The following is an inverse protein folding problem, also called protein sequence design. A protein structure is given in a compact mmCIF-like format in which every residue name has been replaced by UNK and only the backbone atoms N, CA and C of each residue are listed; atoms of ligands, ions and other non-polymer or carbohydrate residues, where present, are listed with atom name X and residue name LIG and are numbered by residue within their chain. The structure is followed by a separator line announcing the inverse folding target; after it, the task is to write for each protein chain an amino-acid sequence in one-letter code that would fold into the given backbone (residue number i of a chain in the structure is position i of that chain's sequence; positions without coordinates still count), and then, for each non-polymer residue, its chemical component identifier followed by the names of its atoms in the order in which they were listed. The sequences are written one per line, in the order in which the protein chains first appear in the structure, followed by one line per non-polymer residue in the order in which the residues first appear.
data_IF_663508665134
#
_entry.id   IF_663508665134
#
_cell.length_a   1.000
_cell.length_b   1.000
_cell.length_c   1.000
_cell.angle_alpha   90.00
_cell.angle_beta   90.00
_cell.angle_gamma   90.00
#
_symmetry.space_group_name_H-M   'P 1'
#
loop_
_entity.id
_entity.type
_entity.pdbx_description
1 polymer ?
#
# COMPACT_ATOMS: atom_id res chain seq x y z
N UNK A 1 9.32 3.10 -14.63
CA UNK A 1 7.68 2.70 -14.81
C UNK A 1 7.21 2.74 -14.09
N UNK A 2 5.84 3.23 -14.47
CA UNK A 2 4.47 3.50 -13.45
C UNK A 2 3.73 2.40 -13.64
N UNK A 3 3.80 1.81 -12.78
CA UNK A 3 2.36 0.57 -12.58
C UNK A 3 0.97 1.29 -12.35
N UNK A 4 -0.08 0.99 -13.39
CA UNK A 4 -1.60 1.29 -13.13
C UNK A 4 -1.99 0.81 -11.77
N UNK A 5 -2.84 1.76 -11.26
CA UNK A 5 -3.66 1.39 -9.89
C UNK A 5 -4.79 1.86 -9.88
N UNK A 6 -5.67 1.09 -9.22
CA UNK A 6 -7.28 2.07 -9.18
C UNK A 6 -7.08 2.27 -7.71
N UNK A 7 -8.19 3.50 -7.61
CA UNK A 7 -8.38 4.09 -6.18
C UNK A 7 -9.82 3.57 -6.12
N UNK A 8 -9.96 3.25 -4.97
CA UNK A 8 -11.44 3.50 -4.30
C UNK A 8 -11.98 3.88 -3.13
N UNK A 9 -12.83 4.55 -2.51
CA UNK A 9 -12.83 4.68 -1.06
C UNK A 9 -11.54 4.54 -0.90
N UNK A 10 -10.46 4.69 -0.48
CA UNK A 10 -9.39 5.10 -0.15
C UNK A 10 -8.62 3.99 -0.25
N UNK A 11 -8.86 2.77 -0.72
CA UNK A 11 -8.34 1.96 -1.05
C UNK A 11 -7.63 2.05 -2.46
N UNK A 12 -6.42 0.76 -2.87
CA UNK A 12 -5.67 0.83 -4.12
C UNK A 12 -5.63 -0.48 -4.33
N UNK A 13 -6.04 -0.82 -6.22
CA UNK A 13 -5.96 -1.98 -6.28
C UNK A 13 -5.12 -1.89 -7.75
N UNK A 14 -3.90 -2.98 -7.82
CA UNK A 14 -3.25 -3.03 -8.88
C UNK A 14 -3.77 -3.86 -10.17
N UNK A 15 -3.55 -3.65 -10.73
CA UNK A 15 -4.11 -3.67 -12.35
C UNK A 15 -2.74 -4.72 -13.34
N UNK A 16 -3.14 -6.03 -13.54
CA UNK A 16 -2.47 -6.85 -14.48
C UNK A 16 -3.04 -7.76 -15.30
N UNK A 17 -2.50 -8.37 -16.78
CA UNK A 17 -2.77 -8.73 -17.95
C UNK A 17 -2.19 -10.16 -18.01
N UNK A 18 -3.31 -10.87 -17.82
CA UNK A 18 -2.76 -12.42 -18.19
C UNK A 18 -3.18 -12.77 -19.80
N UNK A 19 -2.25 -12.65 -20.89
CA UNK A 19 -2.56 -12.84 -22.27
C UNK A 19 -2.91 -14.26 -22.30
N UNK A 20 -2.56 -14.88 -21.59
CA UNK A 20 -2.85 -16.74 -21.96
C UNK A 20 -4.33 -16.99 -21.53
N UNK A 21 -4.56 -16.54 -20.44
CA UNK A 21 -6.38 -16.65 -19.77
C UNK A 21 -7.22 -15.68 -20.47
N UNK A 22 -6.57 -14.53 -21.51
CA UNK A 22 -7.49 -13.70 -22.04
C UNK A 22 -7.76 -12.74 -20.85
N UNK A 23 -7.19 -12.45 -19.78
CA UNK A 23 -8.30 -11.66 -18.65
C UNK A 23 -7.23 -11.01 -18.17
N UNK A 24 -7.83 -9.04 -17.66
CA UNK A 24 -7.27 -8.62 -16.73
C UNK A 24 -7.82 -9.50 -15.06
N UNK A 25 -6.85 -8.95 -14.14
CA UNK A 25 -6.54 -9.22 -12.74
C UNK A 25 -5.75 -8.22 -11.71
N UNK A 26 -6.56 -8.81 -10.50
CA UNK A 26 -5.16 -7.61 -9.79
C UNK A 26 -6.01 -8.07 -8.38
N UNK A 27 -5.34 -7.23 -7.20
CA UNK A 27 -5.46 -7.35 -5.70
C UNK A 27 -5.38 -6.03 -5.30
N UNK A 28 -6.21 -5.97 -4.17
CA UNK A 28 -6.56 -4.93 -3.22
C UNK A 28 -4.59 -4.53 -2.46
N UNK A 29 -4.33 -3.44 -2.67
CA UNK A 29 -2.55 -3.53 -2.34
C UNK A 29 -2.54 -2.54 -0.72
N UNK A 30 -1.88 -2.67 -0.26
CA UNK A 30 -1.01 -2.43 1.16
C UNK A 30 -1.94 -2.43 2.50
N UNK A 31 -2.92 -3.53 2.58
CA UNK A 31 -3.56 -4.59 3.19
C UNK A 31 -3.29 -5.62 3.33
N UNK A 32 -3.38 -6.94 4.70
CA UNK A 32 -3.25 -8.05 4.64
C UNK A 32 -4.18 -8.79 4.70
N UNK A 33 -5.49 -8.80 4.33
CA UNK A 33 -6.00 -9.71 3.58
C UNK A 33 -5.85 -9.61 2.18
N UNK A 34 -6.16 -10.54 2.07
CA UNK A 34 -5.71 -11.39 0.39
C UNK A 34 -7.08 -11.15 -0.39
N UNK A 35 -7.58 -9.96 -1.34
CA UNK A 35 -8.24 -9.97 -1.51
C UNK A 35 -8.26 -9.33 -3.29
N UNK A 36 -8.74 -10.54 -4.36
CA UNK A 36 -8.23 -10.62 -5.78
C UNK A 36 -9.72 -10.24 -6.48
N UNK A 37 -9.53 -9.54 -7.69
CA UNK A 37 -10.54 -9.67 -8.53
C UNK A 37 -10.30 -10.20 -10.14
N UNK A 38 -10.93 -10.19 -10.90
CA UNK A 38 -10.57 -10.73 -12.09
C UNK A 38 -11.32 -10.01 -13.19
N UNK A 39 -11.40 -9.51 -14.29
CA UNK A 39 -12.58 -9.46 -15.53
C UNK A 39 -11.62 -9.50 -16.73
N UNK A 40 -12.71 -9.44 -17.74
CA UNK A 40 -12.41 -9.81 -19.46
C UNK A 40 -11.86 -7.95 -19.87
N UNK A 41 -12.34 -7.15 -19.42
CA UNK A 41 -12.27 -5.69 -19.73
C UNK A 41 -11.76 -5.04 -18.82
N UNK A 42 -11.26 -3.92 -19.56
CA UNK A 42 -10.66 -2.69 -18.02
C UNK A 42 -11.21 -2.38 -17.30
N UNK A 43 -12.52 -2.05 -18.28
CA UNK A 43 -13.79 -1.70 -17.29
C UNK A 43 -14.68 -2.59 -16.38
N UNK A 44 -14.52 -3.65 -16.69
CA UNK A 44 -15.27 -4.88 -15.72
C UNK A 44 -14.00 -4.99 -14.64
N UNK A 45 -13.19 -4.72 -14.32
CA UNK A 45 -12.06 -5.14 -13.68
C UNK A 45 -12.03 -3.85 -13.07
N UNK A 46 -12.72 -2.43 -13.58
CA UNK A 46 -12.48 -1.59 -12.24
C UNK A 46 -14.30 -1.78 -11.21
N UNK A 47 -15.07 -2.17 -11.77
CA UNK A 47 -16.04 -3.04 -11.26
C UNK A 47 -16.18 -3.82 -10.18
N UNK A 48 -15.64 -4.60 -10.81
CA UNK A 48 -15.07 -5.99 -9.99
C UNK A 48 -14.40 -4.92 -8.90
N UNK A 49 -13.36 -4.58 -8.86
CA UNK A 49 -12.40 -3.82 -8.03
C UNK A 49 -13.29 -3.41 -6.67
N UNK A 50 -14.15 -2.41 -7.48
CA UNK A 50 -14.81 -1.81 -6.42
C UNK A 50 -16.18 -2.21 -5.74
N UNK A 51 -16.39 -3.71 -6.58
CA UNK A 51 -17.58 -4.67 -5.78
C UNK A 51 -16.50 -5.37 -4.64
N UNK A 52 -15.18 -5.52 -4.74
CA UNK A 52 -14.37 -6.20 -3.95
C UNK A 52 -14.46 -5.51 -2.84
N UNK A 53 -14.22 -4.22 -2.69
CA UNK A 53 -13.96 -3.23 -1.27
C UNK A 53 -14.98 -3.40 -1.24
N UNK A 54 -16.50 -3.28 -1.49
CA UNK A 54 -17.53 -2.98 -0.93
C UNK A 54 -17.97 -4.43 -0.08
N UNK A 55 -17.68 -5.49 -0.83
CA UNK A 55 -17.73 -6.91 0.06
C UNK A 55 -17.07 -7.20 1.22
N UNK A 56 -15.52 -6.46 1.41
CA UNK A 56 -15.01 -6.47 2.23
C UNK A 56 -14.88 -5.47 3.35
N UNK A 57 -15.50 -3.93 3.00
CA UNK A 57 -16.56 -3.17 3.92
C UNK A 57 -17.30 -3.96 4.32
N UNK A 58 -18.41 -4.40 3.95
CA UNK A 58 -20.02 -5.13 4.35
C UNK A 58 -19.24 -6.22 5.44
N UNK A 59 -18.69 -7.25 5.02
CA UNK A 59 -17.96 -8.18 5.99
C UNK A 59 -17.46 -7.33 7.14
N UNK A 60 -16.94 -6.37 6.69
CA UNK A 60 -15.81 -6.20 8.70
C UNK A 60 -17.45 -5.23 9.24
N UNK A 61 -18.26 -4.85 8.99
CA UNK A 61 -19.22 -4.23 9.51
C UNK A 61 -20.08 -4.81 10.12
N UNK A 62 -20.38 -6.31 9.02
CA UNK A 62 -21.17 -7.08 10.05
C UNK A 62 -20.22 -8.03 11.26
N UNK A 63 -19.22 -8.07 10.89
CA UNK A 63 -18.39 -8.59 12.14
C UNK A 63 -18.07 -7.60 13.53
N UNK A 64 -18.16 -6.52 13.13
CA UNK A 64 -18.08 -5.59 13.83
C UNK A 64 -16.36 -5.20 13.94
N UNK A 65 -15.86 -5.32 12.74
CA UNK A 65 -14.13 -5.33 13.06
C UNK A 65 -14.09 -3.82 12.47
N UNK A 66 -12.83 -2.83 12.11
CA UNK A 66 -12.74 -1.84 11.77
C UNK A 66 -12.45 -2.31 10.50
N UNK A 67 -12.32 -1.67 9.34
CA UNK A 67 -11.46 -2.51 7.76
C UNK A 67 -9.94 -1.84 7.79
N UNK A 68 -9.25 -2.41 7.62
CA UNK A 68 -7.92 -2.06 7.63
C UNK A 68 -7.51 -1.44 6.60
N UNK A 69 -7.31 0.12 6.78
CA UNK A 69 -6.58 0.98 5.80
C UNK A 69 -5.01 0.61 5.45
N UNK A 70 -4.94 0.95 4.19
CA UNK A 70 -3.21 1.00 3.51
C UNK A 70 -2.67 1.58 4.31
N UNK A 71 -1.42 0.66 4.71
CA UNK A 71 -0.34 1.29 5.52
C UNK A 71 -0.67 2.18 6.88
N UNK A 72 -0.67 1.29 7.66
CA UNK A 72 -0.93 1.52 9.37
C UNK A 72 0.01 2.93 9.83
N UNK A 73 1.02 3.24 8.84
CA UNK A 73 1.44 4.42 9.84
C UNK A 73 2.99 4.17 10.26
N UNK A 74 3.16 3.43 10.81
CA UNK A 74 4.69 2.48 11.05
C UNK A 74 4.75 1.12 10.72
N UNK A 75 6.20 1.56 10.48
CA UNK A 75 6.96 0.28 10.23
C UNK A 75 7.97 -0.21 10.31
N UNK A 76 8.76 -1.38 10.38
CA UNK A 76 10.31 -1.34 10.67
C UNK A 76 11.14 -2.06 9.35
N UNK A 77 12.33 -1.07 9.43
CA UNK A 77 13.28 -0.94 8.49
C UNK A 77 14.58 -1.72 9.15
N UNK A 78 14.89 -2.31 8.35
CA UNK A 78 16.34 -3.34 8.68
C UNK A 78 17.09 -2.37 7.58
N UNK A 79 18.02 -1.40 8.07
CA UNK A 79 18.82 -0.58 7.59
C UNK A 79 20.51 -0.88 7.60
N UNK A 80 20.57 -2.24 8.32
CA UNK A 80 21.74 -2.70 8.24
C UNK A 80 23.24 -1.45 9.55
N UNK A 81 24.16 -2.36 9.76
CA UNK A 81 24.71 -1.23 11.06
C UNK A 81 25.47 -0.12 10.21
N UNK A 82 25.86 -0.11 9.73
CA UNK A 82 26.45 1.07 9.37
C UNK A 82 26.04 2.56 8.56
N UNK A 83 24.63 1.77 7.97
CA UNK A 83 23.99 3.06 8.02
C UNK A 83 22.31 3.90 9.16
N UNK A 84 22.56 2.43 9.80
CA UNK A 84 22.03 2.61 11.09
C UNK A 84 22.90 3.84 12.02
N UNK A 85 24.09 3.48 12.11
CA UNK A 85 25.05 4.29 13.22
C UNK A 85 25.43 5.52 12.10
N UNK A 86 25.15 5.67 10.89
CA UNK A 86 25.39 7.27 10.41
C UNK A 86 24.04 7.80 10.51
N UNK A 87 22.88 7.07 10.26
CA UNK A 87 21.97 8.01 10.39
C UNK A 87 21.69 8.65 12.20
N UNK A 88 22.42 7.61 12.85
CA UNK A 88 22.08 7.99 14.21
C UNK A 88 23.07 9.14 14.61
N UNK A 89 24.29 9.27 14.21
CA UNK A 89 25.34 9.98 14.13
C UNK A 89 24.78 11.69 13.61
N UNK A 90 24.08 11.55 12.25
CA UNK A 90 23.62 12.40 11.51
C UNK A 90 22.46 13.10 12.20
N UNK A 91 21.19 12.16 13.28
CA UNK A 91 20.10 12.81 13.75
C UNK A 91 20.64 13.24 15.29
N UNK A 92 22.13 13.05 15.95
CA UNK A 92 22.23 13.56 17.18
C UNK A 92 22.66 14.44 17.00
N UNK A 93 23.99 14.96 15.46
CA UNK A 93 24.35 15.93 15.14
C UNK A 93 23.51 17.03 14.82
N UNK A 94 22.13 16.75 14.69
CA UNK A 94 20.93 17.69 13.85
C UNK A 94 19.69 18.10 15.44
N UNK A 95 20.29 17.50 16.37
CA UNK A 95 19.30 17.24 17.48
C UNK A 95 18.03 16.71 17.21
N UNK A 96 17.79 16.05 16.75
CA UNK A 96 16.57 15.31 16.45
C UNK A 96 16.86 13.49 16.85
N UNK A 97 15.64 12.86 17.24
CA UNK A 97 15.74 11.21 16.38
C UNK A 97 16.10 10.84 15.83
N UNK A 98 16.63 9.75 15.78
CA UNK A 98 17.14 8.71 14.39
C UNK A 98 15.59 8.33 13.76
N UNK A 99 14.72 8.43 14.40
CA UNK A 99 13.29 8.17 14.00
C UNK A 99 12.52 9.29 13.32
N UNK A 100 12.80 10.29 13.83
CA UNK A 100 12.63 11.89 13.32
C UNK A 100 13.64 12.14 12.24
N UNK A 101 14.60 11.60 11.82
CA UNK A 101 15.99 11.71 11.08
C UNK A 101 15.30 11.18 9.69
N UNK A 102 15.03 9.86 9.78
CA UNK A 102 14.62 8.76 8.80
C UNK A 102 13.40 9.60 8.19
N UNK A 103 12.51 10.12 9.33
CA UNK A 103 10.83 10.32 8.78
C UNK A 103 11.54 11.53 7.60
N UNK A 104 12.03 12.05 8.15
CA UNK A 104 12.14 13.13 6.91
C UNK A 104 12.98 12.89 6.18
N UNK A 105 13.65 12.07 6.00
CA UNK A 105 14.76 11.52 5.01
C UNK A 105 13.98 11.26 3.86
N UNK A 106 12.71 10.51 4.36
CA UNK A 106 11.94 9.71 3.60
C UNK A 106 10.74 11.26 2.86
N UNK A 107 10.42 11.45 3.64
CA UNK A 107 9.51 12.90 3.04
C UNK A 107 10.57 13.59 2.31
N UNK A 108 11.43 13.79 2.28
CA UNK A 108 12.36 14.35 0.64
C UNK A 108 11.97 13.97 -0.10
N UNK A 109 12.44 12.64 0.31
CA UNK A 109 12.75 11.72 -0.81
C UNK A 109 11.13 11.42 -1.93
N UNK A 110 9.85 11.29 -1.11
CA UNK A 110 8.77 10.66 -1.35
C UNK A 110 8.18 12.92 -2.60
N UNK A 111 8.72 13.66 -1.83
CA UNK A 111 8.41 14.94 -2.37
C UNK A 111 7.18 15.42 -1.52
N UNK A 112 7.42 14.75 -0.18
CA UNK A 112 6.03 15.74 1.09
C UNK A 112 6.96 16.46 2.24
#
# INVERSE_FOLDING_TARGET
MMQNTMTYKGFHGSVEISPEDNILFGQVLFISPLINYEAETAKGLEQAFQEAINAYLADCAQQDIQPEKPCKGSLNVRLGHDLHLAASIAAFQASTSTNEFIKRAVQKSVGL
#
